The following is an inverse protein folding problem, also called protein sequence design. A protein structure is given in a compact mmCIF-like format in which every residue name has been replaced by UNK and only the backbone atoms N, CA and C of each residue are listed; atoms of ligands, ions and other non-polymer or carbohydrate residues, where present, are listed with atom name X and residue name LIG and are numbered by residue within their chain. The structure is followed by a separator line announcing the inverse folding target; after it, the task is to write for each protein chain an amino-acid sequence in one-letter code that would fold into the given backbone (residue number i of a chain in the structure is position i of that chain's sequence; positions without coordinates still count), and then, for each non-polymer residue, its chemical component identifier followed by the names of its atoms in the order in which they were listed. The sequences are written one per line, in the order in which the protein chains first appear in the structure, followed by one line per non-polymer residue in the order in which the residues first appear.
data_IF_747365964780
#
_entry.id   IF_747365964780
#
_cell.length_a   1.000
_cell.length_b   1.000
_cell.length_c   1.000
_cell.angle_alpha   90.00
_cell.angle_beta   90.00
_cell.angle_gamma   90.00
#
_symmetry.space_group_name_H-M   'P 1'
#
loop_
_entity.id
_entity.type
_entity.pdbx_description
1 polymer ?
#
# COMPACT_ATOMS: atom_id res chain seq x y z
N UNK A 1 31.97 27.96 -49.93
CA UNK A 1 30.45 27.30 -49.87
C UNK A 1 29.92 26.55 -48.75
N UNK A 2 29.51 26.85 -47.65
CA UNK A 2 29.32 26.09 -46.57
C UNK A 2 27.58 25.50 -46.92
N UNK A 3 27.81 24.48 -46.98
CA UNK A 3 26.47 23.72 -47.14
C UNK A 3 26.21 23.56 -45.74
N UNK A 4 24.59 24.42 -44.99
CA UNK A 4 24.12 24.12 -44.02
C UNK A 4 23.95 23.11 -43.97
N UNK A 5 23.91 21.88 -43.50
CA UNK A 5 23.27 21.17 -43.44
C UNK A 5 21.77 21.04 -42.07
N UNK A 6 20.74 21.05 -42.93
CA UNK A 6 19.55 21.47 -42.50
C UNK A 6 19.58 20.22 -41.42
N UNK A 7 19.54 20.36 -40.20
CA UNK A 7 18.88 18.74 -39.37
C UNK A 7 18.23 19.04 -39.39
N UNK A 8 17.39 17.99 -39.61
CA UNK A 8 16.24 17.09 -40.24
C UNK A 8 15.59 17.29 -38.60
N UNK A 9 14.81 18.20 -38.07
CA UNK A 9 13.76 18.23 -37.28
C UNK A 9 13.54 16.23 -36.75
N UNK A 10 13.96 15.74 -36.30
CA UNK A 10 13.48 14.31 -36.00
C UNK A 10 12.80 14.19 -34.71
N UNK A 11 11.65 13.88 -34.61
CA UNK A 11 10.60 12.94 -33.32
C UNK A 11 12.50 12.45 -32.41
N UNK A 12 12.70 13.27 -31.11
CA UNK A 12 12.96 12.44 -30.27
C UNK A 12 12.90 11.03 -29.88
N UNK A 13 13.21 10.30 -28.75
CA UNK A 13 13.06 8.84 -28.62
C UNK A 13 11.35 8.79 -27.63
N UNK A 14 11.86 10.16 -26.56
CA UNK A 14 10.80 10.31 -25.89
C UNK A 14 9.56 10.50 -26.26
N UNK A 15 9.51 11.20 -27.19
CA UNK A 15 8.19 11.80 -28.11
C UNK A 15 8.02 11.06 -28.80
N UNK A 16 8.24 10.00 -29.77
CA UNK A 16 7.99 9.16 -30.02
C UNK A 16 7.29 7.88 -29.29
N UNK A 17 8.44 7.89 -28.37
CA UNK A 17 7.49 6.76 -27.08
C UNK A 17 6.14 7.88 -26.37
N UNK A 18 5.80 8.74 -26.14
CA UNK A 18 4.65 9.76 -26.05
C UNK A 18 3.96 9.38 -26.70
N UNK A 19 3.76 9.73 -27.97
CA UNK A 19 2.64 9.92 -29.38
C UNK A 19 2.78 8.48 -29.22
N UNK A 20 3.53 6.99 -29.70
CA UNK A 20 3.06 5.84 -29.58
C UNK A 20 1.85 5.67 -28.43
N UNK A 21 2.26 6.09 -27.08
CA UNK A 21 1.62 5.49 -25.87
C UNK A 21 0.01 6.21 -25.63
N UNK A 22 0.03 7.43 -26.48
CA UNK A 22 -1.26 8.37 -26.78
C UNK A 22 -2.37 7.45 -27.45
N UNK A 23 -1.42 7.29 -28.53
CA UNK A 23 -2.45 6.42 -29.74
C UNK A 23 -2.67 5.03 -29.43
N UNK A 24 -2.14 4.14 -28.72
CA UNK A 24 -2.20 3.05 -28.24
C UNK A 24 -3.49 3.15 -26.96
N UNK A 25 -3.80 4.41 -26.07
CA UNK A 25 -4.74 4.69 -25.50
C UNK A 25 -6.02 5.09 -25.94
N UNK A 26 -6.24 5.80 -27.20
CA UNK A 26 -6.72 6.22 -27.76
C UNK A 26 -7.27 5.00 -28.39
N UNK A 27 -7.18 4.02 -28.95
CA UNK A 27 -7.11 2.89 -29.87
C UNK A 27 -7.78 1.61 -29.16
N UNK A 28 -7.04 1.72 -28.15
CA UNK A 28 -7.49 0.54 -27.03
C UNK A 28 -8.28 0.45 -25.50
N UNK A 29 -7.96 1.89 -25.17
CA UNK A 29 -9.46 2.90 -23.97
C UNK A 29 -8.44 1.67 -22.64
N UNK A 30 -9.44 2.57 -21.50
CA UNK A 30 -8.99 2.15 -20.18
C UNK A 30 -8.77 0.13 -19.80
N UNK A 31 -9.94 -0.30 -20.53
CA UNK A 31 -9.63 -1.77 -20.42
C UNK A 31 -7.97 -2.62 -20.61
N UNK A 32 -8.31 -2.22 -21.34
CA UNK A 32 -6.65 -2.86 -21.96
C UNK A 32 -5.06 -2.42 -21.07
N UNK A 33 -5.11 -1.05 -20.34
CA UNK A 33 -4.27 -1.16 -19.44
C UNK A 33 -4.15 -1.61 -18.14
N UNK A 34 -5.84 -1.80 -17.62
CA UNK A 34 -6.16 -2.52 -16.48
C UNK A 34 -5.56 -3.91 -16.74
N UNK A 35 -6.26 -4.74 -17.53
CA UNK A 35 -5.22 -5.97 -18.54
C UNK A 35 -4.23 -6.46 -18.06
N UNK A 36 -3.22 -5.63 -19.24
CA UNK A 36 -1.63 -5.87 -19.13
C UNK A 36 -1.36 -5.51 -17.59
N UNK A 37 -1.74 -4.58 -17.18
CA UNK A 37 -1.41 -3.56 -15.34
C UNK A 37 -1.42 -5.00 -14.32
N UNK A 38 -2.60 -5.85 -14.58
CA UNK A 38 -2.98 -6.92 -14.10
C UNK A 38 -2.25 -8.40 -14.20
N UNK A 39 -2.00 -8.50 -15.58
CA UNK A 39 -0.92 -9.59 -15.96
C UNK A 39 0.35 -9.41 -15.46
N UNK A 40 0.81 -8.02 -15.55
CA UNK A 40 2.43 -7.89 -15.01
C UNK A 40 2.08 -8.02 -13.85
N UNK A 41 1.38 -7.59 -12.71
CA UNK A 41 1.11 -7.70 -11.21
C UNK A 41 0.89 -9.24 -10.66
N UNK A 42 0.53 -9.41 -11.75
CA UNK A 42 0.08 -11.30 -11.33
C UNK A 42 1.44 -12.17 -11.26
N UNK A 43 2.72 -11.80 -12.42
CA UNK A 43 3.59 -12.28 -13.27
C UNK A 43 4.43 -11.81 -12.24
N UNK A 44 5.00 -10.81 -11.33
CA UNK A 44 4.99 -10.32 -10.21
C UNK A 44 5.24 -11.02 -9.26
N UNK A 45 3.92 -10.67 -9.00
CA UNK A 45 3.36 -11.60 -7.83
C UNK A 45 3.51 -12.73 -7.64
N UNK A 46 4.00 -14.04 -8.65
CA UNK A 46 4.10 -15.23 -9.04
C UNK A 46 5.88 -15.14 -8.67
N UNK A 47 6.50 -14.71 -9.57
CA UNK A 47 8.02 -14.50 -9.32
C UNK A 47 8.62 -14.05 -7.90
N UNK A 48 8.00 -12.94 -7.22
CA UNK A 48 8.81 -12.53 -6.37
C UNK A 48 7.89 -12.97 -4.77
N UNK A 49 6.63 -13.67 -4.93
CA UNK A 49 6.11 -14.00 -4.00
C UNK A 49 6.03 -12.96 -2.54
N UNK A 50 5.65 -13.43 -1.11
CA UNK A 50 4.83 -12.31 -0.24
C UNK A 50 6.09 -11.67 0.12
N UNK A 51 7.29 -12.07 0.54
CA UNK A 51 8.09 -11.34 0.91
C UNK A 51 8.75 -9.95 0.24
N UNK A 52 8.66 -10.06 -1.41
CA UNK A 52 9.08 -8.90 -2.10
C UNK A 52 7.71 -8.05 -1.10
N UNK A 53 6.88 -8.18 -1.27
CA UNK A 53 5.59 -6.96 -0.98
C UNK A 53 5.77 -6.60 0.12
N UNK A 54 6.32 -7.51 1.13
CA UNK A 54 6.42 -6.59 2.79
C UNK A 54 7.78 -5.91 2.94
N UNK A 55 8.40 -6.35 2.02
CA UNK A 55 10.11 -5.38 2.13
C UNK A 55 9.72 -3.62 1.41
N UNK A 56 8.88 -3.76 0.10
CA UNK A 56 8.66 -3.10 -0.72
C UNK A 56 7.69 -2.26 0.34
N UNK A 57 6.86 -2.46 1.04
CA UNK A 57 5.72 -2.16 2.05
C UNK A 57 6.81 -1.27 3.15
N UNK A 58 7.18 -2.48 3.85
CA UNK A 58 8.11 -1.69 4.92
C UNK A 58 8.92 -0.54 4.62
N UNK A 59 9.44 -0.14 3.26
CA UNK A 59 10.55 1.03 2.57
C UNK A 59 9.72 1.96 2.80
N UNK A 60 8.41 1.57 1.69
CA UNK A 60 7.36 2.67 1.72
C UNK A 60 7.24 3.83 2.72
N UNK A 61 6.51 2.48 4.03
CA UNK A 61 6.16 2.87 5.04
C UNK A 61 7.28 3.89 5.92
N UNK A 62 8.39 3.22 5.92
CA UNK A 62 9.66 4.05 6.70
C UNK A 62 9.94 5.37 6.18
N UNK A 63 9.81 5.52 4.63
CA UNK A 63 10.03 6.68 4.08
C UNK A 63 8.98 7.74 4.43
N UNK A 64 7.73 7.09 4.35
CA UNK A 64 6.58 8.16 4.98
C UNK A 64 6.90 8.34 6.40
N UNK A 65 6.95 7.56 7.01
CA UNK A 65 7.66 7.82 8.39
C UNK A 65 8.43 8.86 8.82
N UNK A 66 9.57 8.90 7.77
CA UNK A 66 10.46 9.57 7.66
C UNK A 66 10.63 10.91 7.41
N UNK A 67 9.68 11.20 6.45
CA UNK A 67 9.21 12.43 5.65
C UNK A 67 7.95 13.06 6.39
N UNK A 68 7.44 12.76 6.96
CA UNK A 68 5.87 13.23 7.60
C UNK A 68 6.01 13.18 8.90
N UNK A 69 6.55 12.23 9.57
CA UNK A 69 6.62 12.19 11.66
C UNK A 69 5.39 11.58 12.34
N UNK A 70 5.15 11.63 12.92
CA UNK A 70 4.46 11.31 14.18
C UNK A 70 3.62 12.10 13.69
N UNK A 71 2.88 13.36 13.35
CA UNK A 71 1.95 13.94 13.57
C UNK A 71 0.89 13.44 12.41
N UNK A 72 1.43 13.28 11.25
CA UNK A 72 1.07 12.51 10.08
C UNK A 72 -0.13 11.28 10.46
N UNK A 73 0.63 9.99 11.10
CA UNK A 73 -0.22 9.27 11.75
C UNK A 73 -1.23 9.54 12.68
N UNK A 74 -0.73 10.52 13.80
CA UNK A 74 -1.76 10.94 14.52
C UNK A 74 -3.40 11.49 13.39
N UNK A 75 -2.86 12.48 12.53
CA UNK A 75 -4.14 12.63 11.61
C UNK A 75 -4.42 11.92 11.37
N UNK A 76 -3.87 10.89 10.52
CA UNK A 76 -5.01 9.76 9.72
C UNK A 76 -5.80 9.15 10.94
N UNK A 77 -4.99 8.88 11.45
CA UNK A 77 -5.58 7.83 12.58
C UNK A 77 -6.94 8.95 13.22
N UNK A 78 -6.94 9.68 13.48
CA UNK A 78 -7.80 10.70 14.04
C UNK A 78 -8.90 10.70 12.87
N UNK A 79 -8.87 11.04 11.90
CA UNK A 79 -9.55 10.65 10.50
C UNK A 79 -10.08 9.63 10.32
N UNK A 80 -9.88 8.39 10.43
CA UNK A 80 -10.22 7.30 10.62
C UNK A 80 -11.24 6.86 11.72
N UNK A 81 -10.47 7.15 12.60
CA UNK A 81 -11.78 7.04 13.88
C UNK A 81 -12.85 7.73 13.85
N UNK A 82 -12.97 9.04 13.54
CA UNK A 82 -13.76 9.99 12.77
C UNK A 82 -14.84 8.92 11.75
N UNK A 83 -14.30 9.16 10.44
CA UNK A 83 -15.11 7.90 9.94
C UNK A 83 -15.81 6.67 10.12
N UNK A 84 -14.92 6.04 11.13
CA UNK A 84 -15.89 4.93 11.83
C UNK A 84 -17.21 5.04 12.78
N UNK A 85 -16.93 6.38 13.25
CA UNK A 85 -17.25 6.82 13.98
C UNK A 85 -18.64 7.28 13.68
N UNK A 86 -18.79 8.26 12.88
CA UNK A 86 -19.79 8.30 11.48
C UNK A 86 -20.69 7.34 11.17
N UNK A 87 -19.96 6.49 10.45
CA UNK A 87 -20.13 4.99 10.08
C UNK A 87 -21.19 4.11 11.07
N UNK A 88 -20.30 4.12 11.88
CA UNK A 88 -20.98 2.51 12.35
C UNK A 88 -21.48 3.02 14.31
N UNK A 89 -21.07 4.81 14.48
CA UNK A 89 -21.75 4.63 15.82
C UNK A 89 -21.53 4.48 17.12
N UNK A 90 -22.02 4.62 18.19
CA UNK A 90 -21.35 3.97 19.55
C UNK A 90 -21.75 2.58 19.73
N UNK A 91 -22.37 2.00 19.33
CA UNK A 91 -22.70 0.46 19.24
C UNK A 91 -21.26 0.10 19.06
N UNK A 92 -20.52 0.35 18.12
CA UNK A 92 -19.30 -0.54 17.60
C UNK A 92 -18.65 -0.04 18.34
N UNK A 93 -17.90 0.69 19.11
CA UNK A 93 -16.93 1.04 19.48
C UNK A 93 -17.11 0.56 21.43
N UNK A 94 -18.41 0.38 21.73
CA UNK A 94 -18.58 -0.89 22.72
C UNK A 94 -17.96 -2.23 22.52
N UNK A 95 -18.53 -2.68 21.40
CA UNK A 95 -18.23 -4.25 21.31
C UNK A 95 -16.65 -4.38 20.90
N UNK A 96 -16.24 -3.43 20.06
CA UNK A 96 -14.48 -3.38 20.16
C UNK A 96 -13.64 -3.12 21.34
N UNK A 97 -14.65 -2.47 22.20
CA UNK A 97 -14.11 -2.07 23.67
C UNK A 97 -14.55 -3.79 24.69
N UNK A 98 -15.54 -4.52 24.58
CA UNK A 98 -15.82 -5.57 25.42
C UNK A 98 -14.60 -6.95 24.77
N UNK A 99 -14.82 -6.73 23.49
CA UNK A 99 -13.60 -7.27 22.67
C UNK A 99 -12.09 -8.02 22.89
N UNK A 100 -11.97 -6.22 23.30
CA UNK A 100 -10.10 -5.80 23.50
C UNK A 100 -10.31 -6.18 25.45
N UNK A 101 -10.99 -5.71 25.94
CA UNK A 101 -10.95 -6.61 27.78
C UNK A 101 -11.05 -7.59 27.82
N UNK A 102 -12.22 -8.44 27.06
CA UNK A 102 -11.92 -9.76 27.22
C UNK A 102 -10.78 -10.79 26.33
N UNK A 103 -9.62 -10.23 25.43
CA UNK A 103 -8.28 -10.72 24.80
C UNK A 103 -7.49 -10.32 25.91
N UNK A 104 -7.61 -9.04 26.63
CA UNK A 104 -6.84 -8.88 27.67
C UNK A 104 -6.80 -9.73 28.98
N UNK A 105 -8.21 -10.19 29.32
CA UNK A 105 -8.23 -11.04 30.59
C UNK A 105 -8.04 -12.94 30.15
N UNK A 106 -8.37 -13.17 29.35
CA UNK A 106 -6.92 -14.40 28.18
C UNK A 106 -6.26 -14.46 28.41
N UNK A 107 -5.13 -13.78 27.70
CA UNK A 107 -3.47 -13.15 27.85
C UNK A 107 -3.38 -13.53 28.99
N UNK A 108 -3.66 -12.58 29.91
CA UNK A 108 -3.36 -12.70 31.56
C UNK A 108 -3.44 -14.06 32.24
N UNK A 109 -5.05 -14.64 31.92
CA UNK A 109 -5.18 -16.27 32.54
C UNK A 109 -3.73 -17.01 31.60
N UNK A 110 -3.77 -17.04 30.34
CA UNK A 110 -2.75 -17.70 30.53
C UNK A 110 -1.45 -17.68 30.61
N UNK A 111 -0.93 -16.11 30.65
CA UNK A 111 0.31 -15.96 31.42
C UNK A 111 0.54 -16.79 33.08
N UNK A 112 -0.39 -16.45 33.64
CA UNK A 112 -0.64 -16.97 34.70
C UNK A 112 -0.62 -18.38 34.88
N UNK A 113 -1.19 -19.20 33.92
CA UNK A 113 -0.82 -20.86 33.78
C UNK A 113 0.32 -21.17 33.54
N UNK A 114 1.03 -20.86 31.98
CA UNK A 114 2.68 -20.76 32.01
C UNK A 114 3.31 -20.64 33.27
N UNK A 115 2.93 -19.56 34.11
CA UNK A 115 4.12 -19.39 35.40
C UNK A 115 3.84 -20.48 36.59
N UNK A 116 2.45 -20.63 36.71
CA UNK A 116 2.27 -22.15 37.71
C UNK A 116 2.47 -22.87 36.90
N UNK A 117 2.83 -23.32 35.91
CA UNK A 117 3.07 -24.71 34.95
C UNK A 117 5.07 -24.67 35.39
N UNK A 118 5.48 -24.04 34.82
CA UNK A 118 7.04 -23.83 35.23
C UNK A 118 7.62 -23.51 36.20
N UNK A 119 6.28 -23.27 37.44
CA UNK A 119 6.95 -23.71 39.36
C UNK A 119 6.59 -25.18 39.74
N UNK A 120 5.50 -26.01 38.46
CA UNK A 120 5.78 -27.56 39.58
C UNK A 120 5.98 -27.70 38.25
N UNK A 121 7.59 -27.65 37.84
CA UNK A 121 8.43 -28.73 36.83
C UNK A 121 9.74 -28.36 37.04
#
# INVERSE_FOLDING_TARGET
MAEEKKSKGGMSVAEAGRKGGERVKRERGRAFYEEIGRKGGETVARERGREFYEEIGRKGGETVKAERGAAFYEEIGRKGGETVKAERGMPFYEEIGKRGGQKVRELIREGKRTASSEEEE
#
